data_IF_953361676234
#
_entry.id   IF_953361676234
#
_cell.length_a   1.000
_cell.length_b   1.000
_cell.length_c   1.000
_cell.angle_alpha   90.00
_cell.angle_beta   90.00
_cell.angle_gamma   90.00
#
_symmetry.space_group_name_H-M   'P 1'
#
loop_
_entity.id
_entity.type
_entity.pdbx_description
1 polymer ?
#
# COMPACT_ATOMS: atom_id res chain seq x y z
N UNK A 1 -29.09 -12.27 -78.14
CA UNK A 1 -27.54 -12.85 -77.63
C UNK A 1 -27.14 -12.58 -78.69
N UNK A 2 -26.08 -10.84 -79.06
CA UNK A 2 -24.38 -11.12 -79.84
C UNK A 2 -23.73 -10.56 -79.24
N UNK A 3 -22.77 -11.14 -79.63
CA UNK A 3 -21.07 -10.53 -79.25
C UNK A 3 -20.54 -9.14 -80.25
N UNK A 4 -20.04 -8.76 -80.14
CA UNK A 4 -18.84 -7.78 -80.88
C UNK A 4 -19.17 -6.52 -81.16
N UNK A 5 -18.03 -5.54 -80.62
CA UNK A 5 -17.22 -4.26 -80.64
C UNK A 5 -17.06 -3.65 -82.19
N UNK A 6 -16.49 -2.47 -82.15
CA UNK A 6 -15.57 -2.27 -81.12
C UNK A 6 -15.77 -0.33 -81.11
N UNK A 7 -14.85 0.35 -80.24
CA UNK A 7 -14.26 1.88 -80.30
C UNK A 7 -13.96 2.31 -81.05
N UNK A 8 -13.99 3.26 -81.80
CA UNK A 8 -12.93 4.10 -82.91
C UNK A 8 -12.58 5.93 -82.12
N UNK A 9 -11.45 5.78 -82.45
CA UNK A 9 -11.13 7.48 -81.92
C UNK A 9 -11.68 8.46 -82.88
N UNK A 10 -11.01 9.10 -82.35
CA UNK A 10 -10.95 11.18 -82.64
C UNK A 10 -9.96 12.17 -81.78
N UNK A 11 -8.78 11.97 -81.79
CA UNK A 11 -7.84 12.96 -81.65
C UNK A 11 -7.48 14.01 -81.92
N UNK A 12 -7.06 15.46 -82.24
CA UNK A 12 -7.19 16.96 -81.35
C UNK A 12 -7.46 17.83 -82.65
N UNK A 13 -7.85 19.29 -82.45
CA UNK A 13 -7.34 19.95 -83.35
C UNK A 13 -6.94 21.43 -82.48
N UNK A 14 -5.86 21.89 -82.37
CA UNK A 14 -5.73 23.17 -81.93
C UNK A 14 -6.21 24.04 -81.02
N UNK A 15 -5.81 25.13 -80.32
CA UNK A 15 -6.32 26.16 -79.45
C UNK A 15 -6.57 27.51 -80.97
N UNK A 16 -7.33 28.89 -80.11
CA UNK A 16 -6.85 29.70 -79.99
C UNK A 16 -6.19 30.64 -78.59
N UNK A 17 -5.59 31.28 -78.49
CA UNK A 17 -5.03 31.60 -76.94
C UNK A 17 -6.16 33.21 -76.92
N UNK A 18 -6.25 32.68 -75.18
CA UNK A 18 -7.28 33.58 -74.42
C UNK A 18 -5.98 34.15 -73.90
N UNK A 19 -6.41 35.54 -73.52
CA UNK A 19 -5.60 36.71 -73.06
C UNK A 19 -5.08 36.26 -71.59
N UNK A 20 -4.44 36.43 -70.89
CA UNK A 20 -3.82 36.91 -69.44
C UNK A 20 -5.10 37.53 -68.46
N UNK A 21 -5.20 37.12 -67.87
CA UNK A 21 -6.08 37.49 -66.97
C UNK A 21 -5.35 39.05 -65.69
N UNK A 22 -5.67 40.05 -65.44
CA UNK A 22 -5.27 40.60 -64.57
C UNK A 22 -5.08 39.89 -62.93
N UNK A 23 -4.03 40.40 -62.67
CA UNK A 23 -3.33 39.91 -61.34
C UNK A 23 -4.10 40.43 -59.96
N UNK A 24 -5.20 40.00 -59.21
CA UNK A 24 -5.89 40.76 -58.01
C UNK A 24 -4.63 40.57 -56.74
N UNK A 25 -4.56 41.49 -56.38
CA UNK A 25 -3.79 41.94 -55.38
C UNK A 25 -4.38 40.62 -53.96
N UNK A 26 -3.33 39.81 -53.78
CA UNK A 26 -3.60 39.24 -52.23
C UNK A 26 -3.84 40.26 -51.35
N UNK A 27 -5.03 39.84 -50.58
CA UNK A 27 -4.83 40.50 -49.36
C UNK A 27 -3.12 40.18 -48.09
N UNK A 28 -3.11 41.30 -47.27
CA UNK A 28 -2.13 41.04 -46.26
C UNK A 28 -1.95 39.62 -45.73
N UNK A 29 -0.76 39.45 -45.80
CA UNK A 29 -0.68 37.93 -45.11
C UNK A 29 -0.60 38.60 -43.16
N UNK A 30 -1.99 37.57 -43.01
CA UNK A 30 -2.08 37.51 -40.85
C UNK A 30 -0.68 37.94 -40.82
N UNK A 31 -0.66 38.47 -39.83
CA UNK A 31 0.48 38.81 -38.92
C UNK A 31 0.32 37.30 -38.01
N UNK A 32 1.56 36.73 -37.72
CA UNK A 32 1.94 35.55 -37.06
C UNK A 32 0.95 35.97 -35.37
N UNK A 33 0.41 35.23 -34.85
CA UNK A 33 -0.38 34.99 -34.03
C UNK A 33 0.65 35.03 -32.90
N UNK A 34 0.84 35.60 -32.28
CA UNK A 34 1.94 36.36 -30.95
C UNK A 34 1.74 34.48 -30.14
N UNK A 35 2.64 33.95 -30.55
CA UNK A 35 3.17 32.84 -28.99
C UNK A 35 2.86 33.39 -27.67
N UNK A 36 1.71 32.57 -27.37
CA UNK A 36 1.04 32.97 -26.34
C UNK A 36 2.74 32.68 -25.15
N UNK A 37 3.13 34.12 -24.40
CA UNK A 37 4.05 33.86 -23.77
C UNK A 37 3.81 32.97 -22.67
N UNK A 38 4.75 32.03 -22.17
CA UNK A 38 5.01 31.17 -21.29
C UNK A 38 4.10 31.29 -19.85
N UNK A 39 2.95 30.58 -19.51
CA UNK A 39 2.66 31.00 -18.30
C UNK A 39 3.52 31.46 -16.88
N UNK A 40 3.27 32.54 -16.58
CA UNK A 40 4.07 32.67 -15.57
C UNK A 40 3.47 31.97 -13.86
N UNK A 41 2.93 30.74 -14.11
CA UNK A 41 2.45 29.89 -13.76
C UNK A 41 2.67 28.52 -13.85
N UNK A 42 3.16 27.32 -12.93
CA UNK A 42 3.38 26.53 -13.07
C UNK A 42 2.30 24.97 -11.67
N UNK A 43 2.02 24.26 -12.71
CA UNK A 43 1.00 23.45 -11.72
C UNK A 43 2.01 22.81 -11.01
N UNK A 44 1.62 22.51 -9.10
CA UNK A 44 2.27 21.55 -8.38
C UNK A 44 0.97 21.17 -8.21
N UNK A 45 1.69 19.44 -8.00
CA UNK A 45 0.93 18.59 -7.44
C UNK A 45 1.70 17.94 -5.53
N UNK A 46 0.69 18.77 -4.48
CA UNK A 46 1.79 18.27 -3.25
C UNK A 46 0.87 17.10 -2.51
N UNK A 47 1.76 16.23 -2.22
CA UNK A 47 1.29 14.82 -1.61
C UNK A 47 1.47 14.87 -0.30
N UNK A 48 0.69 14.70 0.81
CA UNK A 48 0.96 14.07 2.07
C UNK A 48 1.24 12.91 2.19
N UNK A 49 2.41 12.23 2.79
CA UNK A 49 2.08 10.67 3.47
C UNK A 49 1.83 11.00 4.53
N UNK A 50 0.51 9.95 4.48
CA UNK A 50 -0.33 9.61 5.67
C UNK A 50 -0.67 10.07 7.27
N UNK A 51 -0.33 11.49 6.66
CA UNK A 51 -0.90 12.62 7.98
C UNK A 51 -1.62 13.52 7.31
N UNK A 52 -3.01 14.37 8.33
CA UNK A 52 -3.12 15.45 8.45
C UNK A 52 -2.49 16.46 8.81
N UNK A 53 -1.40 16.92 7.80
CA UNK A 53 -0.06 17.73 8.21
C UNK A 53 -0.71 19.23 7.76
N UNK A 54 -0.91 20.59 8.67
CA UNK A 54 -0.44 21.23 7.74
C UNK A 54 0.19 21.57 6.69
N UNK A 55 -0.21 22.02 5.70
CA UNK A 55 1.23 22.16 4.58
C UNK A 55 1.30 23.19 4.26
N UNK A 56 2.45 24.09 4.11
CA UNK A 56 2.84 25.08 3.52
C UNK A 56 3.99 25.39 2.65
N UNK A 57 3.59 26.87 1.52
CA UNK A 57 4.38 26.50 0.31
C UNK A 57 4.95 28.27 0.99
N UNK A 58 5.98 28.72 0.74
CA UNK A 58 7.14 29.86 1.48
C UNK A 58 6.50 30.33 2.49
N UNK A 59 5.67 29.15 3.47
CA UNK A 59 5.69 30.16 4.85
C UNK A 59 3.86 30.13 4.69
N UNK A 60 3.12 30.11 4.30
CA UNK A 60 1.50 30.01 3.81
C UNK A 60 0.95 28.67 3.67
N UNK A 61 -0.16 28.77 4.58
CA UNK A 61 -0.83 27.81 4.57
C UNK A 61 -2.02 27.03 3.42
N UNK A 62 -1.21 26.22 2.62
CA UNK A 62 -2.17 25.61 1.83
C UNK A 62 -2.85 24.22 2.00
N UNK A 63 -4.17 24.00 0.80
CA UNK A 63 -4.62 22.56 0.81
C UNK A 63 -3.51 21.64 0.03
N UNK A 64 -3.03 20.52 0.66
CA UNK A 64 -2.42 19.82 -0.56
C UNK A 64 -3.21 19.21 -1.54
N UNK A 65 -2.62 18.37 -2.53
CA UNK A 65 -3.58 18.38 -3.85
C UNK A 65 -2.76 19.38 -5.07
N UNK A 66 -3.38 19.68 -6.51
CA UNK A 66 -3.39 20.46 -7.55
C UNK A 66 -3.62 21.78 -6.90
N UNK A 67 -2.72 22.87 -7.62
CA UNK A 67 -2.69 24.24 -7.18
C UNK A 67 -1.67 24.47 -8.08
N UNK A 68 -1.97 25.62 -8.84
CA UNK A 68 -1.15 26.87 -9.69
C UNK A 68 -0.05 27.63 -8.70
N UNK A 69 0.95 27.86 -9.11
CA UNK A 69 2.24 28.63 -7.98
C UNK A 69 2.87 29.80 -9.44
N UNK A 70 3.82 30.32 -8.92
CA UNK A 70 4.43 31.41 -9.54
C UNK A 70 5.41 30.28 -10.08
N UNK A 71 6.13 30.41 -11.46
CA UNK A 71 6.88 29.80 -11.66
C UNK A 71 8.17 30.25 -10.72
N UNK A 72 9.09 28.91 -10.36
CA UNK A 72 10.32 29.54 -9.58
C UNK A 72 10.21 28.29 -8.39
N UNK A 73 11.37 28.97 -7.95
CA UNK A 73 11.25 27.80 -6.28
C UNK A 73 10.78 27.94 -5.21
N UNK A 74 9.89 26.99 -4.70
CA UNK A 74 9.55 27.09 -3.20
C UNK A 74 9.66 26.26 -2.35
N UNK A 75 9.73 26.65 -1.81
CA UNK A 75 10.08 25.81 -0.16
C UNK A 75 8.16 24.87 0.32
N UNK A 76 8.58 23.73 0.13
CA UNK A 76 7.19 23.24 1.07
C UNK A 76 7.55 22.67 2.52
N UNK A 77 6.71 22.71 3.25
CA UNK A 77 6.95 22.45 4.52
C UNK A 77 5.67 21.57 5.04
N UNK A 78 5.51 20.43 5.77
CA UNK A 78 4.42 19.58 6.85
C UNK A 78 4.89 20.07 8.11
N UNK A 79 3.49 20.53 8.57
CA UNK A 79 3.69 20.61 9.97
C UNK A 79 2.35 19.75 10.78
N UNK A 80 2.53 19.52 11.95
CA UNK A 80 2.27 19.03 12.42
C UNK A 80 2.65 19.46 14.08
N UNK A 81 1.24 20.21 14.65
CA UNK A 81 1.37 20.51 16.25
C UNK A 81 2.05 21.80 16.17
N UNK A 82 2.37 22.18 14.73
CA UNK A 82 3.39 23.54 14.63
C UNK A 82 4.77 23.50 14.56
N UNK A 83 4.87 22.03 14.41
CA UNK A 83 6.36 21.99 14.37
C UNK A 83 6.49 21.07 12.79
N UNK A 84 7.77 21.67 12.82
CA UNK A 84 7.97 21.50 10.55
C UNK A 84 9.00 19.96 10.92
N UNK A 85 8.05 18.94 10.62
CA UNK A 85 7.91 17.47 10.31
C UNK A 85 8.86 17.00 9.05
N UNK A 86 8.47 17.60 7.91
CA UNK A 86 8.74 17.07 6.24
C UNK A 86 9.22 19.03 5.96
N UNK A 87 10.18 18.89 4.67
CA UNK A 87 10.85 19.75 4.13
C UNK A 87 11.02 19.54 2.64
N UNK A 88 10.71 19.88 1.45
CA UNK A 88 10.82 19.78 0.22
C UNK A 88 10.88 20.92 -0.53
N UNK A 89 11.76 21.07 -1.46
CA UNK A 89 12.13 22.11 -2.29
C UNK A 89 10.91 21.65 -3.98
N UNK A 90 9.81 22.48 -4.40
CA UNK A 90 9.67 22.51 -5.75
C UNK A 90 10.19 22.92 -6.24
N UNK A 91 10.25 21.51 -7.72
CA UNK A 91 10.90 22.25 -9.43
C UNK A 91 10.32 23.45 -9.73
N UNK A 92 11.20 24.33 -10.31
CA UNK A 92 10.72 25.21 -10.81
C UNK A 92 9.91 25.49 -12.03
N UNK A 93 9.95 23.85 -12.77
CA UNK A 93 8.85 23.72 -13.80
C UNK A 93 7.51 23.43 -13.22
N UNK A 94 7.00 23.36 -12.26
CA UNK A 94 6.38 22.77 -11.80
C UNK A 94 6.33 21.01 -11.58
N UNK A 95 5.73 20.46 -10.90
CA UNK A 95 5.55 18.69 -10.95
C UNK A 95 4.70 18.31 -9.63
N UNK A 96 5.35 17.25 -9.11
CA UNK A 96 4.95 16.34 -8.19
C UNK A 96 5.65 16.89 -6.73
N UNK A 97 5.25 16.91 -5.91
CA UNK A 97 6.07 17.19 -4.43
C UNK A 97 5.67 16.44 -3.58
N UNK A 98 6.42 15.35 -3.02
CA UNK A 98 5.71 14.43 -1.66
C UNK A 98 6.46 14.77 -0.74
N UNK A 99 5.77 15.62 0.07
CA UNK A 99 5.99 15.41 2.15
C UNK A 99 5.69 14.00 2.62
N UNK A 100 6.87 13.62 3.07
CA UNK A 100 6.84 12.51 4.08
C UNK A 100 7.03 12.89 5.19
N UNK A 101 5.62 12.80 5.83
CA UNK A 101 5.64 13.08 7.73
C UNK A 101 5.75 11.91 8.19
N UNK A 102 6.74 11.99 9.20
CA UNK A 102 7.12 10.72 9.98
C UNK A 102 5.69 10.08 10.89
N UNK A 103 5.59 8.99 11.17
CA UNK A 103 4.23 8.49 11.94
C UNK A 103 4.73 9.10 13.21
N UNK A 104 3.25 8.96 13.91
CA UNK A 104 3.10 10.04 15.07
C UNK A 104 4.11 8.88 16.71
N UNK A 105 3.90 7.37 16.20
CA UNK A 105 5.14 7.03 17.25
C UNK A 105 6.11 6.04 16.72
N UNK A 106 6.95 5.72 17.16
CA UNK A 106 7.74 4.59 16.40
C UNK A 106 7.11 3.48 16.43
N UNK A 107 7.45 2.36 14.89
CA UNK A 107 6.83 1.78 14.69
C UNK A 107 6.97 0.38 15.81
N UNK A 108 5.94 -0.02 16.12
CA UNK A 108 5.67 -1.74 16.64
C UNK A 108 5.01 -2.44 16.05
N UNK A 109 5.71 -3.72 16.06
CA UNK A 109 5.22 -4.63 15.27
C UNK A 109 4.46 -6.18 15.94
N UNK A 110 3.72 -6.49 16.08
CA UNK A 110 3.22 -7.65 17.20
C UNK A 110 2.62 -8.77 16.21
N UNK A 111 3.39 -9.91 16.56
CA UNK A 111 2.70 -11.28 15.72
C UNK A 111 1.00 -11.75 16.63
N UNK A 112 0.22 -11.76 15.71
CA UNK A 112 -1.05 -12.48 16.45
C UNK A 112 -1.47 -13.31 15.44
N UNK A 113 -1.76 -14.31 16.41
CA UNK A 113 -2.41 -15.89 16.12
C UNK A 113 -3.83 -15.66 15.29
N UNK A 114 -3.46 -16.55 14.49
CA UNK A 114 -5.02 -17.04 13.22
C UNK A 114 -5.67 -17.89 13.08
N UNK A 115 -5.25 -19.26 14.20
CA UNK A 115 -6.02 -20.52 14.40
C UNK A 115 -7.24 -20.11 14.91
N UNK A 116 -8.38 -20.79 14.04
CA UNK A 116 -9.62 -20.84 14.62
C UNK A 116 -9.89 -21.05 16.03
N UNK A 117 -9.69 -21.53 16.78
CA UNK A 117 -9.15 -21.26 18.80
C UNK A 117 -8.98 -20.00 19.09
N UNK A 118 -8.51 -19.47 18.03
CA UNK A 118 -7.98 -17.98 18.83
C UNK A 118 -8.43 -16.82 18.48
N UNK A 119 -9.91 -16.84 17.40
CA UNK A 119 -10.48 -16.35 17.04
C UNK A 119 -11.91 -15.99 18.23
N UNK A 120 -12.50 -14.84 18.39
CA UNK A 120 -12.16 -13.23 17.43
C UNK A 120 -10.89 -13.11 18.51
N UNK A 121 -9.93 -12.73 17.00
CA UNK A 121 -8.47 -11.65 18.24
C UNK A 121 -8.66 -10.50 18.52
N UNK A 122 -7.81 -9.46 19.43
CA UNK A 122 -7.99 -8.57 20.21
C UNK A 122 -6.85 -7.51 19.49
N UNK A 123 -7.33 -6.23 19.37
CA UNK A 123 -6.81 -4.99 19.08
C UNK A 123 -6.16 -4.65 17.77
N UNK A 124 -6.93 -5.74 16.66
CA UNK A 124 -6.54 -5.25 15.04
C UNK A 124 -7.42 -4.55 14.50
N UNK A 125 -8.76 -3.77 14.95
CA UNK A 125 -9.06 -2.12 14.67
C UNK A 125 -7.90 -1.57 14.63
N UNK A 126 -7.28 -1.16 15.44
CA UNK A 126 -6.32 -0.33 16.35
C UNK A 126 -5.49 -0.17 15.20
N UNK A 127 -4.76 -1.14 14.63
CA UNK A 127 -3.27 -1.49 13.38
C UNK A 127 -3.29 -0.49 12.66
N UNK A 128 -2.47 0.49 12.00
CA UNK A 128 -2.85 0.71 10.98
C UNK A 128 -2.15 -0.05 9.61
N UNK A 129 -1.90 -1.18 9.89
CA UNK A 129 -1.35 -2.07 8.41
C UNK A 129 -1.22 -3.40 9.36
N UNK A 130 -2.05 -4.09 8.53
CA UNK A 130 -2.28 -6.01 8.96
C UNK A 130 -1.28 -6.72 7.48
N UNK A 131 -0.82 -7.49 8.16
CA UNK A 131 0.02 -8.47 6.81
C UNK A 131 -0.76 -9.82 7.52
N UNK A 132 -1.37 -10.43 6.43
CA UNK A 132 -1.15 -11.55 6.78
C UNK A 132 -0.89 -12.70 5.91
N UNK A 133 -0.25 -13.57 6.30
CA UNK A 133 0.30 -14.65 5.66
C UNK A 133 0.32 -15.61 6.15
N UNK A 134 0.97 -17.36 5.10
CA UNK A 134 0.59 -18.94 5.64
C UNK A 134 1.80 -18.85 7.05
N UNK A 135 1.68 -19.78 7.98
CA UNK A 135 2.81 -20.09 8.65
C UNK A 135 3.06 -21.99 9.03
N UNK A 136 2.30 -22.27 9.90
CA UNK A 136 2.01 -23.85 9.57
C UNK A 136 0.93 -24.51 9.15
N UNK A 137 1.19 -25.61 8.71
CA UNK A 137 0.33 -26.06 8.32
C UNK A 137 -0.90 -25.69 7.63
N UNK A 138 -0.75 -24.48 6.80
CA UNK A 138 -2.15 -23.81 5.98
C UNK A 138 -2.78 -22.95 7.00
N UNK A 139 -2.71 -22.83 8.47
CA UNK A 139 -2.67 -21.96 8.92
C UNK A 139 -2.29 -20.30 8.80
N UNK A 140 -2.77 -19.33 8.66
CA UNK A 140 -2.52 -17.65 8.39
C UNK A 140 -2.13 -17.69 10.34
N UNK A 141 -1.44 -16.29 9.67
CA UNK A 141 -0.53 -15.41 10.93
C UNK A 141 -0.55 -14.22 10.85
N UNK A 142 -1.21 -13.27 11.77
CA UNK A 142 -0.97 -11.70 11.32
C UNK A 142 0.29 -11.12 12.16
N UNK A 143 0.95 -10.31 11.16
CA UNK A 143 1.82 -9.20 11.91
C UNK A 143 1.39 -7.70 11.88
N UNK A 144 0.45 -7.47 13.02
CA UNK A 144 -0.19 -5.56 12.93
C UNK A 144 0.79 -4.71 13.36
N UNK A 145 0.96 -3.82 12.26
CA UNK A 145 1.91 -3.02 13.06
C UNK A 145 1.08 -1.33 13.32
N UNK A 146 1.86 -0.88 14.37
CA UNK A 146 1.27 0.32 15.63
C UNK A 146 2.32 1.39 14.81
N UNK A 147 1.43 2.15 14.31
CA UNK A 147 2.10 3.74 13.89
C UNK A 147 1.57 5.17 14.43
N UNK A 148 0.21 4.96 14.43
CA UNK A 148 -0.49 5.82 14.62
C UNK A 148 -1.62 5.75 16.39
N UNK A 149 -1.22 5.09 16.38
CA UNK A 149 -1.80 4.77 17.37
C UNK A 149 -1.81 3.50 18.49
N UNK A 150 -1.85 3.62 19.78
CA UNK A 150 -2.27 2.45 20.87
C UNK A 150 -2.96 1.66 21.07
N UNK A 151 -3.05 0.28 21.12
CA UNK A 151 -3.70 -0.49 21.55
C UNK A 151 -3.57 -1.04 22.86
N UNK A 152 -4.54 -1.20 24.17
CA UNK A 152 -4.75 -1.32 25.53
C UNK A 152 -4.37 -2.76 25.71
N UNK A 153 -5.05 -3.79 24.45
CA UNK A 153 -5.14 -5.23 24.19
C UNK A 153 -4.99 -5.51 22.83
N UNK A 154 -3.84 -6.54 22.77
CA UNK A 154 -3.43 -7.20 21.75
C UNK A 154 -3.26 -8.77 21.94
N UNK A 155 -3.87 -9.13 20.65
CA UNK A 155 -3.14 -10.51 20.90
C UNK A 155 -4.61 -11.73 20.26
N UNK A 156 -4.52 -12.74 20.65
CA UNK A 156 -3.29 -14.06 21.04
C UNK A 156 -1.68 -13.43 20.24
N UNK A 157 -0.75 -13.56 21.07
CA UNK A 157 0.54 -13.27 20.57
C UNK A 157 1.06 -14.19 20.23
N UNK A 158 1.86 -14.25 18.92
CA UNK A 158 2.40 -15.61 18.85
C UNK A 158 3.80 -16.00 18.04
N UNK A 159 4.73 -16.47 17.89
CA UNK A 159 5.59 -17.17 17.49
C UNK A 159 6.61 -16.50 15.84
N UNK A 160 7.49 -15.58 15.94
CA UNK A 160 7.65 -15.02 14.98
C UNK A 160 8.50 -15.71 13.79
N UNK A 161 8.17 -15.79 12.59
CA UNK A 161 8.67 -16.19 11.55
C UNK A 161 10.00 -14.81 9.99
N UNK A 162 10.63 -16.30 9.77
CA UNK A 162 11.69 -14.81 9.35
C UNK A 162 11.12 -14.44 7.85
N UNK A 163 9.98 -14.23 7.51
CA UNK A 163 9.45 -13.11 6.31
C UNK A 163 8.89 -12.55 7.27
N UNK A 164 7.77 -12.67 8.17
CA UNK A 164 7.44 -11.89 9.51
C UNK A 164 8.58 -10.14 9.65
N UNK A 165 9.46 -11.24 9.92
CA UNK A 165 10.97 -10.00 10.24
C UNK A 165 11.05 -9.18 9.45
N UNK A 166 10.77 -9.63 8.30
CA UNK A 166 11.31 -8.85 6.49
C UNK A 166 10.01 -7.63 6.63
N UNK A 167 8.76 -8.07 7.12
CA UNK A 167 8.17 -7.50 6.85
C UNK A 167 8.26 -6.49 7.77
N UNK A 168 8.15 -6.64 9.47
CA UNK A 168 8.59 -5.37 10.17
C UNK A 168 9.79 -4.56 9.73
N UNK A 169 10.54 -5.53 9.08
CA UNK A 169 11.89 -4.52 8.52
C UNK A 169 11.64 -3.37 7.64
N UNK A 170 10.11 -3.28 6.91
CA UNK A 170 9.77 -2.28 6.16
C UNK A 170 9.71 -1.32 6.86
N UNK A 171 8.96 -1.05 8.34
CA UNK A 171 8.90 -0.30 8.97
C UNK A 171 9.79 0.01 9.66
N UNK A 172 11.54 -0.62 10.07
CA UNK A 172 11.65 -0.73 11.19
C UNK A 172 11.44 -0.60 12.44
N UNK A 173 10.46 -1.45 12.22
CA UNK A 173 9.47 -1.40 13.85
C UNK A 173 10.59 -2.58 14.64
N UNK A 174 10.17 -2.34 15.99
CA UNK A 174 10.61 -3.50 16.78
C UNK A 174 9.37 -4.52 16.74
N UNK A 175 9.59 -5.68 17.46
CA UNK A 175 8.97 -7.06 16.74
C UNK A 175 8.45 -7.17 18.82
N UNK A 176 6.97 -7.62 18.53
CA UNK A 176 6.67 -8.41 19.88
C UNK A 176 6.14 -9.85 19.59
N UNK A 177 6.95 -10.51 20.23
CA UNK A 177 6.03 -11.89 20.01
C UNK A 177 6.26 -13.22 20.84
N UNK A 178 5.92 -14.41 20.56
CA UNK A 178 6.63 -15.44 21.84
C UNK A 178 6.84 -16.34 21.23
N UNK A 179 8.37 -16.81 21.42
CA UNK A 179 9.27 -17.42 20.28
C UNK A 179 9.45 -17.58 18.80
N UNK A 180 10.18 -17.98 18.23
CA UNK A 180 9.64 -17.85 16.66
C UNK A 180 10.38 -19.08 16.00
N UNK A 181 10.33 -19.25 14.97
CA UNK A 181 11.34 -20.28 14.46
C UNK A 181 12.72 -20.08 14.11
N UNK A 182 13.56 -21.15 13.90
CA UNK A 182 15.31 -21.21 14.51
C UNK A 182 15.39 -19.54 13.00
N UNK A 183 14.81 -20.04 12.00
CA UNK A 183 15.09 -19.12 11.15
C UNK A 183 14.36 -17.07 11.16
N UNK A 184 13.13 -17.60 11.78
CA UNK A 184 12.81 -16.39 12.62
C UNK A 184 13.86 -15.62 13.71
N UNK A 185 14.70 -16.23 14.50
CA UNK A 185 15.32 -16.05 15.89
C UNK A 185 16.71 -15.67 14.90
N UNK A 186 17.23 -15.98 13.66
CA UNK A 186 18.61 -15.74 13.00
C UNK A 186 17.94 -14.56 12.18
N UNK A 187 16.94 -14.20 11.78
CA UNK A 187 16.96 -13.50 10.39
C UNK A 187 16.66 -12.07 11.77
N UNK A 188 15.73 -11.87 12.74
CA UNK A 188 15.65 -10.89 13.83
C UNK A 188 16.71 -10.97 14.25
N UNK A 189 17.71 -11.73 15.15
CA UNK A 189 18.88 -11.22 15.11
C UNK A 189 20.20 -9.98 14.07
N UNK A 190 19.99 -11.29 13.13
CA UNK A 190 20.86 -10.59 12.02
C UNK A 190 20.60 -9.58 11.55
N UNK A 191 19.24 -8.91 11.70
CA UNK A 191 18.40 -7.66 11.68
C UNK A 191 18.65 -6.65 12.23
N UNK A 192 19.58 -6.90 13.69
CA UNK A 192 19.11 -6.07 14.64
C UNK A 192 17.48 -5.60 15.26
N UNK A 193 16.96 -6.03 15.14
CA UNK A 193 15.27 -5.69 15.23
C UNK A 193 15.15 -5.39 16.66
N UNK A 194 15.04 -4.54 17.73
CA UNK A 194 14.66 -4.56 19.02
C UNK A 194 13.05 -5.43 18.97
N UNK A 195 13.38 -6.60 20.15
CA UNK A 195 11.96 -7.54 20.26
C UNK A 195 11.78 -7.21 21.85
N UNK A 196 10.58 -7.96 22.09
CA UNK A 196 9.96 -8.51 23.34
C UNK A 196 9.81 -9.92 23.05
N UNK A 197 10.27 -10.94 24.00
CA UNK A 197 9.96 -12.30 23.69
C UNK A 197 9.52 -13.06 24.39
N UNK A 198 8.38 -13.03 25.29
CA UNK A 198 7.92 -13.68 26.39
C UNK A 198 8.46 -15.11 26.57
N UNK A 199 9.04 -15.83 25.84
CA UNK A 199 9.58 -16.93 25.82
C UNK A 199 10.57 -16.74 26.28
N UNK A 200 11.55 -15.59 26.22
CA UNK A 200 12.73 -15.81 26.17
C UNK A 200 12.79 -14.89 27.79
N UNK A 201 11.85 -14.63 28.47
CA UNK A 201 11.34 -14.31 30.31
C UNK A 201 11.03 -12.49 30.28
N UNK A 202 10.99 -12.35 28.84
CA UNK A 202 10.82 -10.60 28.49
C UNK A 202 9.34 -9.84 29.47
N UNK A 203 9.27 -9.16 30.04
CA UNK A 203 8.08 -8.67 30.60
C UNK A 203 7.14 -8.22 29.43
N UNK A 204 5.91 -8.30 29.94
CA UNK A 204 4.90 -7.40 28.84
C UNK A 204 3.49 -8.34 28.01
N UNK A 205 3.98 -9.52 28.39
CA UNK A 205 3.10 -10.81 27.48
C UNK A 205 2.40 -11.35 28.92
N UNK A 206 1.18 -11.40 29.19
CA UNK A 206 0.63 -12.15 29.85
C UNK A 206 -0.91 -12.88 29.17
N UNK A 207 -1.22 -14.23 30.46
CA UNK A 207 -2.01 -15.13 29.95
C UNK A 207 -3.15 -14.74 30.49
N UNK A 208 -4.53 -15.01 29.57
CA UNK A 208 -6.08 -15.04 30.45
C UNK A 208 -6.02 -16.47 30.50
N UNK A 209 -7.28 -16.64 31.15
CA UNK A 209 -8.00 -17.98 31.93
C UNK A 209 -9.27 -18.26 30.76
N UNK A 210 -9.55 -17.27 30.10
CA UNK A 210 -10.77 -17.42 29.35
C UNK A 210 -10.52 -18.69 28.06
N UNK A 211 -9.08 -19.03 27.73
CA UNK A 211 -9.16 -19.64 26.43
C UNK A 211 -7.90 -20.51 26.90
N UNK A 212 -7.97 -21.76 26.37
CA UNK A 212 -6.71 -22.41 26.78
C UNK A 212 -5.01 -21.91 26.09
N UNK A 213 -4.41 -22.65 26.63
CA UNK A 213 -2.74 -22.86 25.90
C UNK A 213 -3.24 -23.39 24.46
N UNK A 214 -2.14 -22.36 23.50
CA UNK A 214 -1.67 -21.61 23.18
C UNK A 214 -2.12 -20.42 23.00
N UNK A 215 -3.48 -20.23 23.05
CA UNK A 215 -4.44 -19.01 22.22
C UNK A 215 -4.53 -18.14 23.23
N UNK A 216 -3.60 -17.70 24.41
CA UNK A 216 -4.09 -17.20 25.43
C UNK A 216 -3.22 -16.13 25.96
N UNK A 217 -2.08 -15.69 25.08
CA UNK A 217 -1.18 -14.76 25.47
C UNK A 217 -1.61 -13.14 24.89
N UNK A 218 -1.00 -12.39 25.91
CA UNK A 218 -1.89 -11.08 25.06
C UNK A 218 -1.07 -10.14 25.48
N UNK A 219 -0.85 -8.65 24.94
CA UNK A 219 -0.02 -7.81 25.35
C UNK A 219 -0.69 -6.34 25.11
N UNK A 220 -0.01 -5.08 25.33
CA UNK A 220 -0.28 -3.70 25.65
C UNK A 220 0.44 -3.10 24.80
N UNK A 221 -0.07 -2.60 23.99
CA UNK A 221 1.31 -1.34 22.88
C UNK A 221 2.19 -0.58 23.94
N UNK A 222 1.21 0.10 24.27
CA UNK A 222 2.38 1.60 24.90
C UNK A 222 3.05 0.92 26.09
N UNK A 223 2.87 -0.04 27.00
CA UNK A 223 3.68 -0.76 27.94
C UNK A 223 4.99 -1.68 26.98
N UNK A 224 4.52 -2.32 25.86
CA UNK A 224 5.58 -2.61 25.48
C UNK A 224 7.01 -1.61 24.52
N UNK A 225 6.01 -0.82 23.92
CA UNK A 225 7.10 0.33 23.90
C UNK A 225 8.01 0.91 25.07
N UNK A 226 7.26 1.39 25.96
CA UNK A 226 7.86 1.52 27.45
C UNK A 226 9.52 0.91 27.50
N UNK A 227 9.06 -0.71 27.30
CA UNK A 227 9.76 -1.47 27.90
C UNK A 227 10.83 -1.69 27.15
N UNK A 228 10.59 -1.31 25.50
CA UNK A 228 11.45 -1.50 24.29
C UNK A 228 12.59 -0.40 24.27
N UNK A 229 11.75 1.21 24.63
CA UNK A 229 12.44 2.52 24.74
C UNK A 229 14.02 2.03 26.35
N UNK A 230 13.03 1.58 27.20
CA UNK A 230 13.93 1.33 28.26
C UNK A 230 15.42 0.81 27.89
N UNK A 231 15.11 0.37 26.87
CA UNK A 231 16.15 -0.81 26.12
C UNK A 231 17.18 0.14 25.12
N UNK A 232 16.49 0.93 24.89
CA UNK A 232 17.34 1.92 23.41
C UNK A 232 16.80 1.34 22.27
N UNK A 233 15.57 1.15 22.26
CA UNK A 233 15.05 0.34 20.88
C UNK A 233 13.43 1.95 20.43
N UNK A 234 12.44 1.54 19.71
CA UNK A 234 11.90 2.26 19.28
C UNK A 234 12.44 4.14 19.23
N UNK A 235 13.22 3.90 18.27
CA UNK A 235 13.34 5.59 17.76
C UNK A 235 13.00 5.46 16.02
N UNK A 236 12.10 4.23 15.74
CA UNK A 236 11.99 4.86 14.19
C UNK A 236 11.03 4.74 13.60
N UNK A 237 10.85 6.24 12.65
CA UNK A 237 9.06 6.70 12.59
C UNK A 237 9.09 6.38 11.57
N UNK A 238 8.88 5.16 10.52
CA UNK A 238 8.97 5.36 8.94
C UNK A 238 7.89 4.34 8.66
N UNK A 239 7.03 4.50 7.77
CA UNK A 239 5.96 4.45 6.49
C UNK A 239 6.33 2.83 6.07
N UNK A 240 7.14 2.90 5.92
CA UNK A 240 7.40 1.56 4.86
C UNK A 240 6.66 1.67 3.37
N UNK A 241 6.48 0.66 2.71
CA UNK A 241 5.91 1.16 1.45
C UNK A 241 4.95 1.90 0.82
N UNK A 242 4.24 2.50 1.85
CA UNK A 242 3.11 2.76 2.05
C UNK A 242 3.08 4.29 1.60
N UNK A 243 2.47 5.18 0.46
CA UNK A 243 1.96 6.07 -0.29
C UNK A 243 0.84 6.47 -0.02
N UNK A 244 0.35 7.49 0.43
CA UNK A 244 -1.20 8.12 0.81
C UNK A 244 -1.51 9.51 0.35
N UNK A 245 -2.65 9.39 0.09
CA UNK A 245 -3.59 10.87 -0.91
C UNK A 245 -4.82 10.85 -0.83
N UNK A 246 -5.08 11.60 -0.53
CA UNK A 246 -7.15 11.58 -0.84
C UNK A 246 -7.28 11.68 -2.22
N UNK A 247 -6.51 11.91 -2.76
CA UNK A 247 -6.16 12.16 -4.30
C UNK A 247 -5.72 10.65 -5.24
N UNK A 248 -4.90 9.66 -3.94
CA UNK A 248 -5.70 8.28 -4.62
C UNK A 248 -5.69 7.87 -5.79
N UNK A 249 -5.50 7.49 -6.86
CA UNK A 249 -6.12 6.85 -8.21
C UNK A 249 -7.02 5.83 -7.96
N UNK A 250 -8.35 5.81 -8.35
CA UNK A 250 -9.23 5.28 -8.84
C UNK A 250 -9.06 3.79 -9.52
N UNK A 251 -9.28 2.67 -9.36
CA UNK A 251 -9.54 1.55 -10.74
C UNK A 251 -10.63 1.67 -11.19
N UNK A 252 -10.61 1.33 -12.70
CA UNK A 252 -11.46 1.25 -13.84
C UNK A 252 -12.61 0.22 -13.47
N UNK A 253 -12.11 -1.18 -12.29
CA UNK A 253 -12.95 -2.18 -12.64
C UNK A 253 -13.73 -2.13 -11.33
N UNK A 254 -14.51 -2.50 -10.83
CA UNK A 254 -15.81 -2.53 -9.98
C UNK A 254 -15.47 -3.59 -8.75
N UNK A 255 -15.24 -3.36 -6.82
CA UNK A 255 -15.00 -4.55 -6.77
C UNK A 255 -15.19 -4.05 -5.19
N UNK A 256 -16.93 -4.42 -5.28
CA UNK A 256 -17.56 -3.88 -4.28
C UNK A 256 -17.58 -5.49 -3.19
N UNK A 257 -16.99 -6.56 -3.56
CA UNK A 257 -16.59 -8.00 -2.97
C UNK A 257 -15.86 -8.43 -3.83
N UNK A 258 -14.52 -8.96 -2.67
CA UNK A 258 -13.51 -9.35 -2.79
C UNK A 258 -13.46 -11.01 -2.20
N UNK A 259 -12.82 -11.68 -3.14
CA UNK A 259 -13.00 -13.45 -2.45
C UNK A 259 -11.25 -13.55 -2.47
N UNK A 260 -11.12 -14.65 -2.04
CA UNK A 260 -9.54 -15.27 -1.71
C UNK A 260 -9.23 -16.49 -0.86
N UNK A 261 -8.22 -16.91 -1.72
CA UNK A 261 -8.17 -18.62 -0.78
C UNK A 261 -6.76 -18.83 -0.63
N UNK A 262 -6.23 -18.96 0.08
CA UNK A 262 -4.96 -19.30 0.55
C UNK A 262 -4.40 -20.62 -0.21
N UNK A 263 -4.06 -21.22 -1.41
CA UNK A 263 -4.16 -22.31 -1.93
C UNK A 263 -3.15 -23.01 -1.38
N UNK A 264 -2.85 -24.30 -1.05
CA UNK A 264 -3.52 -24.89 -1.59
C UNK A 264 -4.48 -25.58 0.05
N UNK A 265 -4.77 -24.57 0.57
CA UNK A 265 -5.42 -24.40 1.77
C UNK A 265 -6.67 -23.80 1.92
N UNK A 266 -7.72 -24.48 2.67
CA UNK A 266 -8.96 -24.11 2.51
C UNK A 266 -9.50 -22.67 3.36
N UNK A 267 -7.99 -22.12 3.77
CA UNK A 267 -8.29 -20.37 4.10
C UNK A 267 -9.03 -19.82 3.59
N UNK A 268 -10.19 -19.18 3.89
CA UNK A 268 -10.73 -17.90 2.86
C UNK A 268 -11.06 -16.82 3.72
N UNK A 269 -10.78 -16.01 2.85
CA UNK A 269 -10.94 -14.63 3.60
C UNK A 269 -12.09 -13.40 2.50
N UNK A 270 -12.80 -13.08 2.72
CA UNK A 270 -13.28 -11.97 2.37
C UNK A 270 -13.87 -10.68 2.26
N UNK A 271 -14.05 -9.58 1.33
CA UNK A 271 -14.32 -8.41 1.79
C UNK A 271 -15.57 -7.37 0.68
N UNK A 272 -15.98 -6.99 1.92
CA UNK A 272 -16.98 -6.08 1.25
C UNK A 272 -17.11 -4.62 1.63
N UNK A 273 -17.50 -4.24 0.28
CA UNK A 273 -17.27 -2.64 0.71
C UNK A 273 -18.86 -2.61 1.10
N UNK A 274 -18.29 -1.36 2.61
CA UNK A 274 -19.57 -0.33 2.55
C UNK A 274 -19.39 1.12 2.97
N UNK A 275 -20.40 1.67 1.59
CA UNK A 275 -20.42 2.97 0.89
C UNK A 275 -20.60 3.97 2.51
N UNK A 276 -20.98 3.51 3.28
CA UNK A 276 -21.44 4.86 4.32
C UNK A 276 -20.02 4.63 5.27
N UNK A 277 -19.02 3.59 5.44
CA UNK A 277 -18.03 4.17 5.94
C UNK A 277 -16.68 4.14 5.35
N UNK A 278 -17.35 4.03 3.70
CA UNK A 278 -15.88 4.00 2.85
C UNK A 278 -14.59 2.75 3.04
N UNK A 279 -15.05 1.79 3.61
CA UNK A 279 -14.39 0.72 4.19
C UNK A 279 -14.55 -0.32 3.61
N UNK A 280 -13.90 -2.02 3.38
CA UNK A 280 -14.15 -2.97 3.45
C UNK A 280 -14.44 -4.08 4.56
N UNK A 281 -15.60 -4.15 4.84
CA UNK A 281 -15.28 -5.03 5.77
C UNK A 281 -15.06 -6.30 5.82
N UNK A 282 -14.41 -6.71 6.81
CA UNK A 282 -13.58 -8.23 6.40
C UNK A 282 -14.52 -9.73 7.05
N UNK A 283 -14.61 -10.55 6.07
CA UNK A 283 -15.30 -11.94 6.26
C UNK A 283 -13.98 -12.81 6.37
N UNK A 284 -14.16 -13.60 7.44
CA UNK A 284 -13.22 -14.97 7.62
C UNK A 284 -13.62 -15.83 7.81
N UNK A 285 -14.02 -17.12 7.09
CA UNK A 285 -14.67 -19.11 7.47
C UNK A 285 -16.45 -18.72 6.85
N UNK A 286 -16.74 -17.32 6.27
CA UNK A 286 -18.08 -17.36 6.37
C UNK A 286 -18.75 -16.74 7.38
N UNK A 287 -17.90 -16.15 7.88
CA UNK A 287 -18.36 -14.92 8.91
C UNK A 287 -18.34 -13.73 9.42
N UNK A 288 -18.63 -12.84 9.85
CA UNK A 288 -18.12 -11.26 9.83
C UNK A 288 -17.15 -11.75 10.96
N UNK A 289 -15.61 -10.91 10.22
CA UNK A 289 -14.18 -11.21 11.01
C UNK A 289 -14.24 -9.83 12.35
N UNK A 290 -14.82 -10.20 13.61
CA UNK A 290 -14.98 -9.25 14.65
C UNK A 290 -13.72 -9.16 15.78
N UNK A 291 -13.57 -7.75 16.08
CA UNK A 291 -12.30 -7.50 17.20
C UNK A 291 -13.57 -8.39 18.72
N UNK A 292 -12.82 -8.89 19.64
CA UNK A 292 -13.22 -9.46 20.41
C UNK A 292 -13.22 -8.51 21.60
N UNK A 293 -12.89 -7.82 22.08
CA UNK A 293 -13.12 -5.99 22.77
C UNK A 293 -14.23 -5.28 22.43
N UNK A 294 -13.97 -4.87 21.38
CA UNK A 294 -14.68 -3.84 20.46
C UNK A 294 -15.95 -4.67 20.14
N UNK A 295 -16.33 -5.35 19.21
CA UNK A 295 -17.54 -5.92 18.74
C UNK A 295 -17.38 -5.32 17.38
N UNK A 296 -16.33 -4.95 17.27
CA UNK A 296 -16.17 -4.16 15.73
C UNK A 296 -15.89 -5.12 14.49
N UNK A 297 -16.74 -5.01 13.81
CA UNK A 297 -16.12 -5.97 12.30
C UNK A 297 -14.81 -4.95 11.70
N UNK A 298 -13.92 -5.85 11.68
CA UNK A 298 -12.59 -5.50 10.61
C UNK A 298 -13.24 -4.52 9.29
N UNK A 299 -12.61 -3.77 9.22
CA UNK A 299 -12.56 -2.83 8.39
C UNK A 299 -11.48 -1.77 7.60
N UNK A 300 -10.74 -2.19 6.76
CA UNK A 300 -9.74 -1.64 6.34
C UNK A 300 -10.30 -0.83 5.23
N UNK A 301 -9.61 0.65 4.70
CA UNK A 301 -9.64 1.42 3.84
C UNK A 301 -9.33 0.21 2.71
N UNK A 302 -7.54 -0.02 2.62
CA UNK A 302 -7.62 -0.85 1.15
C UNK A 302 -6.88 -2.14 1.70
N UNK A 303 -7.63 -2.71 0.62
CA UNK A 303 -6.99 -4.38 0.87
C UNK A 303 -6.02 -4.43 -0.35
N UNK A 304 -4.99 -4.64 0.22
CA UNK A 304 -3.57 -5.27 -0.71
C UNK A 304 -3.47 -7.11 -1.25
N UNK A 305 -3.64 -7.67 -1.64
CA UNK A 305 -3.11 -8.84 -2.60
C UNK A 305 -2.07 -8.91 -2.91
N UNK A 306 -1.18 -9.31 -2.18
CA UNK A 306 0.57 -9.56 -2.52
C UNK A 306 0.84 -11.11 -2.77
N UNK A 307 1.16 -11.05 -4.08
CA UNK A 307 1.42 -12.79 -4.93
C UNK A 307 2.69 -13.03 -4.40
N UNK A 308 2.95 -14.02 -3.82
CA UNK A 308 4.86 -14.37 -3.53
C UNK A 308 4.46 -16.22 -3.83
N UNK A 309 5.84 -16.27 -4.14
CA UNK A 309 6.50 -17.33 -3.92
C UNK A 309 6.40 -18.57 -2.22
N UNK A 310 5.74 -19.54 -2.37
CA UNK A 310 5.53 -19.88 -0.63
C UNK A 310 5.98 -21.65 -0.78
N UNK A 311 6.74 -21.84 -0.31
CA UNK A 311 7.43 -23.58 0.11
C UNK A 311 7.27 -23.93 1.20
N UNK A 312 6.76 -25.46 1.31
CA UNK A 312 7.19 -26.20 2.29
C UNK A 312 8.55 -26.34 2.63
N UNK A 313 9.20 -25.89 3.91
CA UNK A 313 10.33 -26.24 4.40
C UNK A 313 11.04 -27.30 4.16
N UNK A 314 11.91 -28.13 3.61
CA UNK A 314 12.28 -29.53 3.59
C UNK A 314 12.82 -30.21 5.04
N UNK A 315 11.94 -31.13 5.16
CA UNK A 315 12.16 -31.74 6.55
C UNK A 315 11.99 -31.27 7.61
N UNK A 316 10.66 -30.12 7.64
CA UNK A 316 10.45 -29.26 8.64
C UNK A 316 9.31 -30.33 9.10
N UNK A 317 9.33 -30.68 10.13
CA UNK A 317 8.15 -31.68 11.37
C UNK A 317 7.37 -31.18 12.08
N UNK A 318 7.33 -29.24 11.78
CA UNK A 318 5.97 -28.56 12.27
C UNK A 318 5.35 -27.94 11.08
N UNK A 319 5.77 -28.54 10.12
CA UNK A 319 5.32 -28.34 8.47
C UNK A 319 5.29 -26.71 8.47
N UNK A 320 6.51 -25.98 8.81
CA UNK A 320 6.50 -24.54 8.38
C UNK A 320 6.88 -24.55 7.01
N UNK A 321 6.79 -23.09 6.65
CA UNK A 321 6.47 -22.49 5.11
C UNK A 321 7.76 -21.31 5.29
N UNK A 322 8.31 -21.28 4.10
CA UNK A 322 9.29 -20.21 3.51
C UNK A 322 8.42 -19.24 2.61
N UNK A 323 8.50 -18.11 2.54
CA UNK A 323 7.61 -16.73 1.72
C UNK A 323 8.46 -16.39 1.24
N UNK A 324 8.88 -16.05 0.22
CA UNK A 324 9.91 -15.59 -0.45
C UNK A 324 9.81 -13.76 -0.95
N UNK A 325 10.06 -13.19 -0.20
CA UNK A 325 9.87 -11.66 0.07
C UNK A 325 11.22 -11.14 -0.59
N UNK A 326 12.29 -10.71 0.10
CA UNK A 326 13.65 -10.69 -0.12
C UNK A 326 14.54 -11.08 -1.33
N UNK A 327 15.14 -10.34 -2.16
CA UNK A 327 15.35 -10.13 -3.37
C UNK A 327 14.37 -10.92 -4.23
N UNK A 328 13.11 -11.00 -4.00
CA UNK A 328 12.15 -10.99 -4.58
C UNK A 328 11.28 -10.55 -5.14
N UNK A 329 10.31 -10.20 -6.34
CA UNK A 329 9.45 -9.14 -7.06
C UNK A 329 8.21 -10.21 -7.41
N UNK A 330 6.89 -9.84 -7.63
CA UNK A 330 5.75 -10.47 -7.53
C UNK A 330 4.48 -9.23 -7.92
N UNK A 331 3.66 -9.90 -8.48
CA UNK A 331 2.04 -8.98 -8.75
C UNK A 331 1.31 -8.27 -7.55
N UNK A 332 0.70 -7.43 -7.23
CA UNK A 332 -0.43 -7.12 -6.34
C UNK A 332 -1.12 -6.49 -7.05
N UNK A 333 -2.19 -7.06 -5.95
CA UNK A 333 -3.96 -5.90 -6.58
C UNK A 333 -3.98 -5.14 -5.47
N UNK A 334 -4.47 -3.80 -5.63
CA UNK A 334 -4.77 -3.34 -4.71
C UNK A 334 -6.48 -2.70 -4.63
N UNK A 335 -7.25 -3.16 -3.35
CA UNK A 335 -8.63 -2.77 -3.48
C UNK A 335 -8.66 -1.86 -2.99
N UNK A 336 -9.14 -0.32 -3.38
CA UNK A 336 -9.88 0.53 -2.32
C UNK A 336 -10.92 1.35 -2.97
N UNK A 337 -11.69 1.88 -2.35
CA UNK A 337 -12.84 2.63 -2.91
C UNK A 337 -13.84 2.15 -3.91
N UNK A 338 -13.92 1.37 -3.40
CA UNK A 338 -14.61 -0.22 -4.32
C UNK A 338 -14.21 -0.29 -5.53
N UNK A 339 -13.09 0.01 -5.68
CA UNK A 339 -12.03 -0.52 -7.18
C UNK A 339 -11.42 -1.12 -6.84
N UNK A 340 -10.62 -1.84 -8.04
CA UNK A 340 -9.61 -2.27 -8.24
C UNK A 340 -8.34 -2.03 -9.14
N UNK A 341 -6.95 -1.59 -8.77
CA UNK A 341 -5.84 -1.70 -9.62
C UNK A 341 -4.88 -2.93 -9.33
N UNK A 342 -4.07 -3.11 -10.50
CA UNK A 342 -3.06 -3.86 -10.28
C UNK A 342 -2.12 -3.27 -10.26
N UNK A 343 -0.49 -3.93 -10.15
CA UNK A 343 0.90 -2.95 -9.81
C UNK A 343 1.60 -4.62 -9.35
N UNK A 344 2.87 -3.61 -9.46
CA UNK A 344 3.97 -5.20 -8.90
C UNK A 344 4.86 -4.76 -7.27
N UNK A 345 5.21 -5.78 -6.93
CA UNK A 345 6.38 -5.17 -5.63
C UNK A 345 7.22 -5.91 -5.96
N UNK A 346 8.41 -5.00 -5.21
CA UNK A 346 9.93 -6.14 -5.05
C UNK A 346 10.54 -5.55 -3.79
N UNK A 347 11.51 -6.08 -3.62
CA UNK A 347 12.19 -5.97 -1.93
C UNK A 347 13.46 -6.09 -2.03
N UNK A 348 14.78 -5.62 -2.11
CA UNK A 348 16.29 -5.90 -2.75
C UNK A 348 16.42 -6.56 -1.28
N UNK A 349 16.69 -6.01 -0.18
CA UNK A 349 17.21 -6.48 1.07
C UNK A 349 15.84 -6.84 2.19
N UNK A 350 16.85 -7.25 3.50
CA UNK A 350 15.63 -7.68 4.61
C UNK A 350 15.53 -6.11 5.13
N UNK A 351 16.10 -5.60 5.73
CA UNK A 351 15.94 -4.09 5.89
C UNK A 351 15.78 -3.10 5.13
N UNK A 352 15.42 -3.45 3.40
CA UNK A 352 15.13 -1.98 2.66
C UNK A 352 13.38 -2.60 2.72
N UNK A 353 12.89 -1.61 2.11
CA UNK A 353 11.18 -1.06 2.13
C UNK A 353 10.94 -1.68 1.09
N UNK A 354 10.05 -2.80 1.22
CA UNK A 354 9.17 -2.89 -0.23
C UNK A 354 8.90 -1.77 -0.96
N UNK A 355 8.91 -2.20 -1.90
CA UNK A 355 8.58 -1.22 -2.86
C UNK A 355 7.47 -1.60 -3.60
N UNK A 356 5.74 -0.50 -3.74
CA UNK A 356 4.80 -1.31 -4.64
C UNK A 356 4.87 -0.16 -5.59
N UNK A 357 4.72 -0.67 -6.94
CA UNK A 357 4.33 0.66 -8.60
C UNK A 357 3.04 -0.34 -8.89
N UNK A 358 2.52 1.15 -9.64
CA UNK A 358 1.33 0.73 -10.56
C UNK A 358 1.92 -0.14 -11.77
N UNK A 359 0.65 -0.34 -12.15
CA UNK A 359 0.93 -0.84 -13.55
C UNK A 359 1.72 -0.04 -14.69
N UNK A 360 1.54 1.24 -14.61
CA UNK A 360 2.49 2.62 -15.16
C UNK A 360 4.18 2.53 -14.31
N UNK A 361 4.65 1.62 -13.94
CA UNK A 361 5.69 1.75 -13.13
C UNK A 361 6.04 2.91 -11.87
N UNK A 362 4.60 3.72 -11.98
CA UNK A 362 4.63 4.74 -10.80
C UNK A 362 4.77 4.55 -9.28
N UNK A 363 5.68 4.76 -8.30
CA UNK A 363 4.71 4.25 -6.75
C UNK A 363 3.47 4.26 -6.41
N UNK A 364 3.03 3.21 -5.82
CA UNK A 364 1.27 3.18 -5.74
C UNK A 364 1.21 3.50 -5.02
N UNK A 365 0.24 4.68 -5.01
CA UNK A 365 -0.54 5.72 -4.14
C UNK A 365 -2.27 5.13 -3.70
N UNK A 366 -2.08 5.02 -2.08
CA UNK A 366 -3.61 4.28 -1.49
C UNK A 366 -4.05 5.71 -0.61
N UNK A 367 -5.63 5.59 -0.77
CA UNK A 367 -5.99 6.79 0.16
C UNK A 367 -6.09 6.04 1.27
N UNK A 368 -5.78 7.03 2.81
CA UNK A 368 -5.16 7.14 4.04
C UNK A 368 -6.33 6.32 4.90
N UNK A 369 -6.02 5.80 5.87
CA UNK A 369 -6.23 4.65 6.59
C UNK A 369 -5.90 3.31 6.89
N UNK A 370 -6.77 2.81 7.68
CA UNK A 370 -6.23 1.04 7.43
C UNK A 370 -5.94 0.06 6.33
N UNK A 371 -4.68 -0.46 6.24
CA UNK A 371 -4.57 -1.04 5.37
C UNK A 371 -3.91 -2.92 5.74
N UNK A 372 -4.97 -3.75 4.90
CA UNK A 372 -5.06 -5.27 5.34
C UNK A 372 -3.89 -5.39 3.64
N UNK A 373 -2.84 -6.40 3.79
CA UNK A 373 -2.10 -7.37 2.91
C UNK A 373 -2.31 -8.68 3.22
N UNK A 374 -2.86 -9.14 2.22
CA UNK A 374 -2.64 -10.62 1.89
C UNK A 374 -1.46 -10.82 0.94
N UNK A 375 -0.52 -12.01 2.30
CA UNK A 375 0.32 -12.48 1.65
C UNK A 375 -0.27 -13.57 0.57
N UNK A 376 -0.43 -14.22 -0.44
CA UNK A 376 -1.04 -15.22 -1.04
C UNK A 376 -0.01 -16.23 -1.98
N UNK A 377 -0.03 -17.39 -2.18
CA UNK A 377 0.79 -18.00 -2.56
C UNK A 377 0.53 -17.59 -4.23
N UNK A 378 1.14 -17.63 -5.52
CA UNK A 378 1.41 -16.90 -6.48
C UNK A 378 -0.42 -18.00 -7.38
N UNK A 379 -0.55 -18.93 -7.26
CA UNK A 379 -1.70 -19.75 -7.62
C UNK A 379 -3.37 -19.50 -7.28
N UNK A 380 -3.01 -18.64 -6.01
CA UNK A 380 -4.47 -18.39 -5.24
C UNK A 380 -5.51 -17.79 -5.81
N UNK A 381 -6.26 -18.14 -6.07
CA UNK A 381 -7.73 -17.45 -6.51
C UNK A 381 -8.18 -16.45 -5.27
N UNK A 382 -8.16 -15.38 -6.27
CA UNK A 382 -8.57 -14.09 -6.75
C UNK A 382 -9.89 -13.55 -7.46
N UNK A 383 -10.67 -13.47 -6.98
CA UNK A 383 -12.35 -12.76 -7.62
C UNK A 383 -12.51 -11.89 -6.50
N UNK A 384 -13.13 -10.51 -7.41
CA UNK A 384 -14.34 -9.45 -7.33
C UNK A 384 -15.51 -9.59 -8.14
N UNK A 385 -16.16 -8.63 -7.59
CA UNK A 385 -17.35 -8.49 -8.24
C UNK A 385 -17.89 -7.00 -7.49
N UNK A 386 -18.59 -6.28 -8.57
CA UNK A 386 -19.35 -5.52 -8.69
C UNK A 386 -20.40 -5.44 -7.52
#
# INVERSE_FOLDING_TARGET
>A
MPTVRPVATSTPTAAPATSAPTAVPRPPTSTPEPTPAPSDQVALDVRLWNGSAEVQIDGRSVQPGQMMVPRGQHQLAALVDGDVVALADAPEGGGVVDLVVPPLQAALAIMVENQADARPQTGLPQADVVYECLAEGGITRFISMYLSSDAPVVGPVRSLRHYFAFLAGDYAADVVHIGASPEGFTWRNAMHLGHLDESAGDPGVWRVRSRPPPHNAYTDTAADRGFLRDRGWQQNHRWGPLLFSDHAPRGEEAAQTIRLRFRPWPYQVAYTWDPAQGRYLRFMEGGPHRDAASGEQIAPATVVVQFAQVDPIPNDEKLRLAVDLVDASGQLMVFSNATRREGTWSKAAPLDSTVWLDDGGNPMVIPPGPVWVEIVPLESPVSWSA
#
